data_IF_173674153490
#
_entry.id   IF_173674153490
#
_cell.length_a   1.000
_cell.length_b   1.000
_cell.length_c   1.000
_cell.angle_alpha   90.00
_cell.angle_beta   90.00
_cell.angle_gamma   90.00
#
_symmetry.space_group_name_H-M   'P 1'
#
loop_
_entity.id
_entity.type
_entity.pdbx_description
1 polymer ?
#
# COMPACT_ATOMS: atom_id res chain seq x y z
N UNK A 1 12.78 23.20 -18.96
CA UNK A 1 13.19 23.61 -17.27
C UNK A 1 12.73 23.37 -16.47
N UNK A 2 11.16 24.26 -16.39
CA UNK A 2 10.81 24.45 -15.25
C UNK A 2 9.59 23.02 -15.04
N UNK A 3 9.09 22.63 -15.91
CA UNK A 3 8.52 20.77 -15.78
C UNK A 3 9.20 20.07 -14.88
N UNK A 4 10.73 19.68 -15.41
CA UNK A 4 12.07 19.14 -14.95
C UNK A 4 12.13 19.55 -13.30
N UNK A 5 12.07 20.35 -12.96
CA UNK A 5 12.31 21.70 -11.81
C UNK A 5 11.49 21.26 -11.13
N UNK A 6 9.88 21.04 -11.23
CA UNK A 6 8.32 21.18 -10.27
C UNK A 6 8.69 19.38 -10.07
N UNK A 7 8.22 18.92 -11.25
CA UNK A 7 8.53 17.45 -10.99
C UNK A 7 9.61 17.02 -10.05
N UNK A 8 10.94 17.36 -10.21
CA UNK A 8 11.83 16.88 -9.08
C UNK A 8 11.83 17.18 -7.80
N UNK A 9 11.35 18.93 -7.07
CA UNK A 9 10.85 19.47 -5.92
C UNK A 9 9.67 18.53 -5.58
N UNK A 10 8.43 18.23 -6.36
CA UNK A 10 7.16 17.94 -5.71
C UNK A 10 7.70 16.25 -5.67
N UNK A 11 8.66 15.67 -5.94
CA UNK A 11 8.78 14.24 -6.04
C UNK A 11 9.47 14.14 -4.46
N UNK A 12 10.16 15.08 -4.59
CA UNK A 12 11.06 14.94 -3.08
C UNK A 12 10.28 15.60 -1.45
N UNK A 13 9.30 16.42 -1.99
CA UNK A 13 8.28 16.99 -0.89
C UNK A 13 8.05 16.15 0.27
N UNK A 14 7.83 16.54 1.54
CA UNK A 14 8.19 16.46 2.68
C UNK A 14 6.60 16.72 2.98
N UNK A 15 6.15 17.71 2.64
CA UNK A 15 4.26 17.81 2.96
C UNK A 15 3.49 16.95 2.07
N UNK A 16 2.81 16.68 3.22
CA UNK A 16 1.65 15.31 2.94
C UNK A 16 0.62 15.74 1.79
N UNK A 17 0.71 15.09 0.88
CA UNK A 17 -0.61 15.41 -0.15
C UNK A 17 0.12 16.28 -1.65
N UNK A 18 1.46 16.84 -1.47
CA UNK A 18 2.29 17.42 -2.61
C UNK A 18 2.61 16.16 -3.40
N UNK A 19 2.94 15.02 -3.62
CA UNK A 19 3.41 13.88 -4.04
C UNK A 19 2.08 14.74 -5.14
N UNK A 20 0.91 14.42 -5.09
CA UNK A 20 0.01 14.54 -6.05
C UNK A 20 0.22 15.28 -7.06
N UNK A 21 1.01 16.71 -6.80
CA UNK A 21 1.70 17.20 -7.85
C UNK A 21 2.83 16.87 -8.96
N UNK A 22 3.95 15.82 -7.84
CA UNK A 22 4.42 14.93 -8.47
C UNK A 22 3.99 14.22 -9.65
N UNK A 23 2.74 13.25 -9.11
CA UNK A 23 2.08 12.21 -9.92
C UNK A 23 1.11 13.02 -11.06
N UNK A 24 0.77 14.34 -10.89
CA UNK A 24 -0.15 14.74 -12.29
C UNK A 24 1.61 15.33 -13.60
N UNK A 25 2.50 16.09 -12.63
CA UNK A 25 3.06 16.25 -13.55
C UNK A 25 4.02 15.55 -14.50
N UNK A 26 4.13 13.88 -13.42
CA UNK A 26 4.98 13.38 -14.19
C UNK A 26 3.60 11.83 -15.63
N UNK A 27 2.63 11.91 -14.82
CA UNK A 27 1.38 11.28 -15.81
C UNK A 27 1.71 12.44 -17.32
N UNK A 28 1.13 13.83 -16.74
CA UNK A 28 0.59 14.34 -18.38
C UNK A 28 2.07 15.01 -19.10
N UNK A 29 3.15 14.70 -18.65
CA UNK A 29 4.71 15.52 -19.50
C UNK A 29 5.52 14.51 -19.35
N UNK A 30 5.45 13.14 -18.77
CA UNK A 30 6.63 12.26 -19.26
C UNK A 30 5.91 10.73 -19.40
N UNK A 31 4.72 10.39 -18.99
CA UNK A 31 4.43 9.43 -19.35
C UNK A 31 3.09 8.69 -20.07
N UNK A 32 2.49 9.84 -20.26
CA UNK A 32 1.29 10.17 -21.42
C UNK A 32 1.76 9.97 -22.42
N UNK A 33 1.70 9.11 -23.33
CA UNK A 33 2.48 9.04 -24.74
C UNK A 33 1.04 9.94 -25.95
N UNK A 34 2.72 10.25 -26.78
CA UNK A 34 1.47 11.11 -27.91
C UNK A 34 1.13 10.28 -29.29
N UNK A 35 -0.06 10.62 -30.00
CA UNK A 35 -0.46 9.55 -31.13
C UNK A 35 0.54 9.12 -31.55
N UNK A 36 2.01 9.35 -31.87
CA UNK A 36 2.25 8.59 -32.34
C UNK A 36 3.38 7.18 -31.03
N UNK A 37 2.76 7.33 -30.11
CA UNK A 37 3.56 6.58 -29.74
C UNK A 37 4.45 6.67 -28.50
N UNK A 38 5.17 7.91 -28.53
CA UNK A 38 6.28 8.66 -28.09
C UNK A 38 5.58 9.39 -26.81
N UNK A 39 6.70 9.48 -25.56
CA UNK A 39 6.68 10.26 -24.20
C UNK A 39 7.46 11.71 -24.97
N UNK A 40 6.63 12.63 -24.60
CA UNK A 40 6.69 14.48 -24.44
C UNK A 40 8.04 14.67 -24.01
N UNK A 41 8.74 13.57 -23.29
CA UNK A 41 9.78 14.12 -22.41
C UNK A 41 11.29 13.28 -23.16
N UNK A 42 11.06 13.67 -25.08
CA UNK A 42 12.19 13.36 -25.66
C UNK A 42 13.75 13.89 -25.00
N UNK A 43 14.15 14.59 -24.13
CA UNK A 43 15.10 15.36 -23.79
C UNK A 43 15.55 14.14 -22.24
N UNK A 44 14.83 13.19 -22.13
CA UNK A 44 14.84 12.26 -20.89
C UNK A 44 15.75 10.72 -21.30
N UNK A 45 16.71 10.29 -20.68
CA UNK A 45 17.32 9.23 -21.26
C UNK A 45 16.52 8.11 -20.83
N UNK A 46 15.94 7.23 -21.92
CA UNK A 46 14.58 6.15 -21.60
C UNK A 46 14.57 5.18 -20.83
N UNK A 47 16.11 4.85 -19.77
CA UNK A 47 15.96 4.60 -18.52
C UNK A 47 15.48 5.21 -17.47
N UNK A 48 15.64 6.07 -17.53
CA UNK A 48 15.29 7.48 -16.48
C UNK A 48 13.75 7.63 -16.68
N UNK A 49 13.40 7.75 -18.00
CA UNK A 49 11.76 7.75 -18.22
C UNK A 49 11.41 6.74 -17.60
N UNK A 50 11.37 5.12 -17.72
CA UNK A 50 11.22 4.03 -17.36
C UNK A 50 10.38 4.21 -15.98
N UNK A 51 11.67 4.31 -14.89
CA UNK A 51 11.92 4.76 -13.87
C UNK A 51 10.85 5.35 -13.22
N UNK A 52 10.73 6.86 -13.50
CA UNK A 52 9.83 7.79 -13.23
C UNK A 52 8.79 7.29 -13.35
N UNK A 53 8.01 6.69 -14.57
CA UNK A 53 6.59 6.48 -15.23
C UNK A 53 6.04 5.22 -14.10
N UNK A 54 6.97 4.13 -13.80
CA UNK A 54 6.91 3.21 -12.32
C UNK A 54 6.45 3.57 -11.42
N UNK A 55 7.49 4.98 -11.25
CA UNK A 55 6.96 5.67 -9.52
C UNK A 55 5.72 6.38 -10.14
N UNK A 56 5.37 6.98 -11.03
CA UNK A 56 4.23 7.83 -11.32
C UNK A 56 3.36 6.84 -11.09
N UNK A 57 2.76 5.44 -12.08
CA UNK A 57 2.03 4.31 -11.27
C UNK A 57 2.12 3.97 -10.75
N UNK A 58 2.58 3.53 -9.59
CA UNK A 58 2.77 2.98 -8.62
C UNK A 58 2.29 3.84 -7.64
N UNK A 59 2.28 5.13 -7.70
CA UNK A 59 1.99 6.20 -6.60
C UNK A 59 0.36 6.65 -6.97
N UNK A 60 0.31 6.31 -8.21
CA UNK A 60 -0.82 7.20 -8.69
C UNK A 60 -1.92 6.73 -7.99
N UNK A 61 -2.69 5.85 -7.64
CA UNK A 61 -3.97 5.29 -6.75
C UNK A 61 -3.74 5.42 -5.07
N UNK A 62 -2.26 6.00 -5.00
CA UNK A 62 -2.03 6.43 -3.38
C UNK A 62 -2.37 7.64 -2.84
N UNK A 63 -2.39 7.84 -3.87
CA UNK A 63 -2.37 10.21 -3.48
C UNK A 63 -3.65 10.35 -2.53
N UNK A 64 -3.38 11.37 -1.77
CA UNK A 64 -4.89 11.67 -1.18
C UNK A 64 -5.90 12.37 -1.81
N UNK A 65 -7.40 11.40 -1.20
CA UNK A 65 -8.40 11.51 -1.88
C UNK A 65 -8.66 10.18 -3.39
N UNK A 66 -7.60 9.56 -3.17
CA UNK A 66 -7.64 8.12 -4.02
C UNK A 66 -8.33 6.96 -3.07
N UNK A 67 -9.24 6.72 -4.28
CA UNK A 67 -9.91 5.25 -3.62
C UNK A 67 -8.42 4.05 -3.57
N UNK A 68 -7.63 3.74 -2.47
CA UNK A 68 -6.41 2.66 -2.57
C UNK A 68 -7.08 1.22 -3.17
N UNK A 69 -6.07 0.48 -3.58
CA UNK A 69 -6.41 -0.35 -3.98
C UNK A 69 -7.01 -1.66 -2.74
N UNK A 70 -7.35 -2.73 -3.38
CA UNK A 70 -8.74 -3.33 -1.95
C UNK A 70 -7.01 -4.36 -1.62
N UNK A 71 -7.45 -4.94 -0.40
CA UNK A 71 -6.43 -6.24 0.26
C UNK A 71 -7.46 -7.00 0.75
N UNK A 72 -6.99 -8.27 0.29
CA UNK A 72 -7.61 -9.27 0.74
C UNK A 72 -6.60 -10.31 1.37
N UNK A 73 -6.69 -10.50 2.40
CA UNK A 73 -5.35 -11.03 2.98
C UNK A 73 -5.62 -12.24 4.36
N UNK A 74 -4.87 -13.24 4.93
CA UNK A 74 -5.33 -14.02 5.49
C UNK A 74 -4.99 -13.60 6.80
N UNK A 75 -5.92 -14.16 8.10
CA UNK A 75 -5.37 -13.67 9.25
C UNK A 75 -4.77 -14.68 9.93
N UNK A 76 -4.79 -14.77 11.45
CA UNK A 76 -3.49 -15.17 12.24
C UNK A 76 -3.89 -16.88 12.04
N UNK A 77 -4.88 -17.55 11.71
CA UNK A 77 -4.97 -18.55 11.50
C UNK A 77 -4.93 -19.58 10.45
N UNK A 78 -4.41 -18.53 9.41
CA UNK A 78 -4.09 -18.68 7.87
C UNK A 78 -5.52 -19.45 7.06
N UNK A 79 -6.35 -19.49 8.05
CA UNK A 79 -7.47 -19.91 7.04
C UNK A 79 -8.44 -18.92 6.60
N UNK A 80 -8.54 -18.24 7.35
CA UNK A 80 -10.05 -16.91 7.30
C UNK A 80 -9.48 -15.63 6.31
N UNK A 81 -10.19 -15.16 5.20
CA UNK A 81 -9.74 -14.07 4.48
C UNK A 81 -10.37 -12.67 4.89
N UNK A 82 -9.45 -11.75 5.75
CA UNK A 82 -10.32 -10.13 5.31
C UNK A 82 -9.95 -9.35 4.68
N UNK A 83 -11.06 -9.13 4.04
CA UNK A 83 -11.24 -7.96 3.12
C UNK A 83 -11.32 -6.82 4.01
N UNK A 84 -10.22 -5.97 3.20
CA UNK A 84 -9.95 -4.26 3.61
C UNK A 84 -11.24 -3.57 3.23
N UNK A 85 -11.89 -3.68 2.23
CA UNK A 85 -13.03 -3.07 1.73
C UNK A 85 -14.49 -3.70 2.68
N UNK A 86 -14.84 -4.80 3.22
CA UNK A 86 -15.96 -4.94 3.58
C UNK A 86 -15.72 -4.34 5.09
N UNK A 87 -14.65 -3.62 6.05
CA UNK A 87 -14.56 -2.45 7.08
C UNK A 87 -15.66 -1.65 6.41
N UNK A 88 -16.44 -1.23 7.73
CA UNK A 88 -17.73 -0.20 7.51
C UNK A 88 -17.15 0.70 8.43
N UNK A 89 -16.37 0.60 9.21
CA UNK A 89 -16.20 1.97 10.15
C UNK A 89 -15.79 3.19 9.29
N UNK A 90 -15.81 4.62 10.20
CA UNK A 90 -15.67 5.84 9.67
C UNK A 90 -14.35 6.15 9.54
N UNK A 91 -13.26 5.47 10.07
CA UNK A 91 -12.32 5.78 9.70
C UNK A 91 -11.38 4.36 9.92
N UNK A 92 -10.45 3.89 9.16
CA UNK A 92 -9.74 2.69 8.86
C UNK A 92 -7.98 3.22 8.78
N UNK A 93 -7.59 2.70 9.35
CA UNK A 93 -6.11 2.86 9.50
C UNK A 93 -5.24 1.38 9.56
N UNK A 94 -4.59 1.69 7.87
CA UNK A 94 -3.79 0.72 6.95
C UNK A 94 -2.49 0.99 7.50
N UNK A 95 -2.09 -0.37 8.76
CA UNK A 95 -1.04 -0.09 9.21
C UNK A 95 -0.02 -1.38 8.40
N UNK A 96 1.14 -1.26 8.14
CA UNK A 96 2.47 -2.05 7.54
C UNK A 96 3.29 -2.19 8.82
N UNK A 97 3.75 -4.04 9.24
CA UNK A 97 5.14 -3.62 10.01
C UNK A 97 5.38 -5.37 9.74
N UNK A 98 6.86 -5.03 10.52
CA UNK A 98 7.19 -6.43 10.45
C UNK A 98 7.31 -6.83 12.14
N UNK A 99 7.17 -8.12 12.30
CA UNK A 99 7.12 -8.52 13.94
C UNK A 99 8.64 -8.57 14.29
N UNK A 100 9.88 -8.37 13.45
CA UNK A 100 11.53 -8.68 13.64
C UNK A 100 11.80 -7.35 13.60
N UNK A 101 11.17 -5.94 13.10
CA UNK A 101 11.49 -5.04 13.21
C UNK A 101 11.66 -4.54 14.53
N UNK A 102 12.38 -3.84 15.50
CA UNK A 102 13.05 -3.31 16.44
C UNK A 102 11.89 -2.46 16.76
N UNK A 103 11.95 -0.99 15.69
CA UNK A 103 10.85 -0.34 16.01
C UNK A 103 9.82 -0.67 15.80
N UNK A 104 8.88 -1.27 15.10
CA UNK A 104 7.79 -2.01 15.28
C UNK A 104 7.20 -3.05 16.68
N UNK A 105 8.13 -3.63 16.74
CA UNK A 105 7.93 -4.21 18.25
C UNK A 105 7.72 -2.72 19.36
N UNK A 106 7.96 -1.69 19.00
CA UNK A 106 7.98 -0.72 20.24
C UNK A 106 6.53 -0.16 20.16
N UNK A 107 6.29 0.48 18.90
CA UNK A 107 5.27 1.23 18.61
C UNK A 107 4.13 -0.04 18.48
N UNK A 108 4.24 -0.80 17.93
CA UNK A 108 2.98 -2.03 18.16
C UNK A 108 2.29 -2.06 19.35
N UNK A 109 2.45 -2.38 20.14
CA UNK A 109 1.45 -2.35 21.99
C UNK A 109 1.15 -1.30 22.46
N UNK A 110 2.24 0.02 21.60
CA UNK A 110 1.59 1.51 21.79
C UNK A 110 -0.01 1.44 21.46
N UNK A 111 0.01 1.57 19.96
CA UNK A 111 -0.71 1.20 18.79
C UNK A 111 -2.01 0.66 19.65
N UNK A 112 -1.84 -0.67 20.00
CA UNK A 112 -2.92 -1.60 20.54
C UNK A 112 -3.80 -0.66 21.81
N UNK A 113 -2.71 -0.23 22.56
CA UNK A 113 -3.31 0.56 23.76
C UNK A 113 -4.31 1.94 23.85
N UNK A 114 -3.59 1.92 22.26
CA UNK A 114 -4.80 3.69 22.06
C UNK A 114 -6.27 3.28 21.56
N UNK A 115 -5.64 2.01 20.34
CA UNK A 115 -7.21 1.72 20.04
C UNK A 115 -8.21 1.45 21.27
N UNK A 116 -7.93 0.27 21.91
CA UNK A 116 -8.60 -0.32 22.83
C UNK A 116 -9.25 0.79 23.95
N UNK A 117 -8.31 1.65 24.19
CA UNK A 117 -8.67 2.51 24.86
C UNK A 117 -9.31 4.31 24.56
N UNK A 118 -9.58 4.57 22.67
CA UNK A 118 -9.92 5.16 22.67
C UNK A 118 -10.53 5.22 21.33
N UNK A 119 -9.90 4.20 20.09
CA UNK A 119 -10.27 4.38 18.36
C UNK A 119 -11.25 3.35 18.70
N UNK A 120 -11.12 1.91 19.39
CA UNK A 120 -12.73 0.99 19.15
C UNK A 120 -13.66 1.82 19.40
N UNK A 121 -14.38 2.57 20.21
CA UNK A 121 -15.22 3.40 20.50
C UNK A 121 -15.18 4.70 19.51
N UNK A 122 -14.68 5.02 19.04
CA UNK A 122 -14.69 6.17 18.09
C UNK A 122 -14.98 5.42 16.59
N UNK A 123 -15.12 4.35 16.49
CA UNK A 123 -15.50 3.54 14.49
C UNK A 123 -14.58 3.78 14.35
N UNK A 124 -13.00 3.75 14.67
CA UNK A 124 -11.77 3.52 14.04
C UNK A 124 -11.08 2.82 14.20
N UNK A 125 -10.75 1.75 13.35
CA UNK A 125 -10.53 0.37 13.20
C UNK A 125 -8.89 0.67 12.47
N UNK A 126 -8.31 -0.47 12.83
CA UNK A 126 -6.71 -0.82 12.62
C UNK A 126 -6.81 -2.26 11.30
N UNK A 127 -6.07 -2.02 10.06
CA UNK A 127 -6.51 -3.14 9.48
C UNK A 127 -4.58 -3.72 9.44
N UNK A 128 -4.27 -4.40 10.29
CA UNK A 128 -3.00 -4.52 10.33
C UNK A 128 -2.14 -5.28 9.25
N UNK A 129 -1.31 -4.88 8.68
CA UNK A 129 -0.50 -5.96 7.44
C UNK A 129 0.76 -6.44 7.92
N UNK A 130 0.72 -7.41 8.85
CA UNK A 130 2.56 -7.79 9.37
C UNK A 130 2.72 -8.91 8.19
N UNK A 131 4.78 -8.63 8.34
CA UNK A 131 5.32 -9.52 7.16
C UNK A 131 5.00 -11.06 7.48
N UNK A 132 4.46 -12.36 7.29
CA UNK A 132 4.42 -13.25 7.73
C UNK A 132 4.91 -13.86 6.79
N UNK A 133 5.82 -13.62 5.95
CA UNK A 133 6.65 -15.00 5.01
C UNK A 133 7.17 -16.01 5.17
N UNK A 134 7.36 -17.33 4.99
CA UNK A 134 7.90 -18.22 5.66
C UNK A 134 7.81 -18.38 7.10
N UNK A 135 9.15 -18.80 7.48
CA UNK A 135 9.68 -18.97 9.15
C UNK A 135 9.14 -17.59 9.85
N UNK A 136 8.63 -16.51 9.47
CA UNK A 136 8.54 -15.52 9.97
C UNK A 136 6.44 -15.50 10.63
N UNK A 137 6.10 -16.13 10.08
CA UNK A 137 4.87 -16.65 10.33
C UNK A 137 4.20 -16.72 11.44
N UNK A 138 5.11 -17.68 12.31
CA UNK A 138 4.59 -18.30 13.55
C UNK A 138 5.41 -17.11 14.55
N UNK A 139 6.51 -16.22 14.09
CA UNK A 139 6.87 -15.43 14.92
C UNK A 139 5.65 -14.38 15.35
N UNK A 140 5.17 -13.58 13.82
CA UNK A 140 4.01 -12.56 13.95
C UNK A 140 2.83 -13.29 14.41
N UNK A 141 2.08 -14.60 14.16
CA UNK A 141 1.28 -15.21 15.21
C UNK A 141 1.77 -15.07 16.44
N UNK A 142 3.11 -15.02 17.35
CA UNK A 142 3.35 -15.48 18.51
C UNK A 142 3.18 -13.85 18.96
N UNK A 143 3.72 -12.91 18.21
CA UNK A 143 3.46 -11.35 18.77
C UNK A 143 2.39 -10.94 18.47
N UNK A 144 1.17 -11.13 18.04
CA UNK A 144 -0.07 -10.59 17.80
C UNK A 144 -0.75 -11.74 19.23
N UNK A 145 -0.50 -12.54 19.57
CA UNK A 145 -1.12 -13.25 20.77
C UNK A 145 -0.10 -12.74 21.85
N UNK A 146 1.16 -12.61 22.42
CA UNK A 146 1.34 -11.96 23.30
C UNK A 146 1.15 -10.47 23.41
N UNK A 147 0.88 -9.91 22.78
CA UNK A 147 0.14 -8.31 22.59
C UNK A 147 -1.10 -8.21 22.68
N UNK A 148 -1.45 -9.17 22.93
CA UNK A 148 -2.97 -9.10 22.72
C UNK A 148 -3.49 -8.18 21.66
N UNK A 149 -3.43 -8.18 20.95
CA UNK A 149 -3.87 -7.29 19.16
C UNK A 149 -4.73 -7.63 19.12
N UNK A 150 -6.23 -6.88 19.27
CA UNK A 150 -7.50 -6.90 19.10
C UNK A 150 -7.79 -6.11 17.62
N UNK A 151 -6.94 -5.44 17.32
CA UNK A 151 -7.18 -5.16 15.95
C UNK A 151 -6.90 -5.98 14.98
N UNK A 152 -7.20 -5.98 13.57
CA UNK A 152 -7.51 -6.72 12.67
C UNK A 152 -6.37 -7.05 11.97
N UNK A 153 -5.63 -8.65 12.34
CA UNK A 153 -4.36 -8.58 11.92
C UNK A 153 -4.32 -9.45 11.10
N UNK A 154 -3.91 -9.46 10.03
CA UNK A 154 -3.49 -9.82 8.48
C UNK A 154 -1.37 -9.91 8.34
N UNK A 155 -1.66 -11.25 7.43
CA UNK A 155 -0.30 -11.23 7.21
C UNK A 155 -0.59 -11.87 5.68
N UNK A 156 0.77 -11.10 5.20
CA UNK A 156 1.74 -11.63 3.61
C UNK A 156 2.44 -12.67 3.83
N UNK A 157 1.61 -13.86 3.45
CA UNK A 157 2.03 -15.22 3.88
C UNK A 157 2.85 -15.58 2.27
N UNK A 158 3.73 -16.66 2.21
CA UNK A 158 4.21 -17.38 1.36
C UNK A 158 3.70 -17.78 0.14
N UNK A 159 2.12 -18.26 0.43
CA UNK A 159 1.32 -18.79 -0.19
C UNK A 159 0.15 -18.18 -1.79
N UNK A 160 0.53 -16.69 -0.68
CA UNK A 160 -0.24 -15.45 -1.32
C UNK A 160 0.53 -15.23 -2.93
N UNK A 161 1.67 -15.78 -3.24
CA UNK A 161 2.92 -15.81 -4.57
C UNK A 161 2.31 -17.05 -5.24
N UNK A 162 1.05 -17.78 -4.72
CA UNK A 162 0.31 -19.01 -5.69
C UNK A 162 -0.16 -18.35 -6.62
N UNK A 163 0.15 -19.13 -7.60
CA UNK A 163 -0.53 -18.89 -9.55
C UNK A 163 -1.69 -18.63 -9.12
N UNK A 164 -2.11 -19.59 -8.55
CA UNK A 164 -3.95 -20.23 -8.53
C UNK A 164 -4.79 -19.21 -7.49
N UNK A 165 -3.93 -18.09 -6.82
CA UNK A 165 -4.30 -16.92 -6.19
C UNK A 165 -4.54 -15.90 -6.89
N UNK A 166 -3.36 -15.51 -7.56
CA UNK A 166 -3.37 -14.45 -8.41
C UNK A 166 -4.40 -14.24 -9.43
N UNK A 167 -4.53 -15.61 -10.38
CA UNK A 167 -6.06 -15.94 -11.10
C UNK A 167 -7.00 -16.28 -10.42
N UNK A 168 -7.30 -16.09 -9.14
CA UNK A 168 -7.96 -15.81 -8.51
C UNK A 168 -8.84 -14.59 -8.12
N UNK A 169 -8.19 -13.90 -8.66
CA UNK A 169 -8.47 -11.91 -8.36
C UNK A 169 -8.03 -11.87 -6.65
N UNK A 170 -6.92 -12.33 -6.01
CA UNK A 170 -6.24 -12.00 -4.64
C UNK A 170 -5.23 -11.51 -5.14
N UNK A 171 -5.15 -9.99 -4.97
CA UNK A 171 -3.95 -9.30 -5.64
C UNK A 171 -2.93 -8.80 -4.11
N UNK A 172 -1.79 -9.50 -4.02
CA UNK A 172 -0.87 -8.83 -3.28
C UNK A 172 -0.13 -7.41 -3.91
N UNK A 173 -0.23 -6.70 -3.37
CA UNK A 173 0.58 -5.11 -4.06
C UNK A 173 2.15 -5.74 -4.02
N UNK A 174 2.97 -6.30 -5.01
CA UNK A 174 4.18 -6.18 -4.68
C UNK A 174 4.44 -4.50 -5.22
N UNK A 175 5.16 -3.60 -4.20
CA UNK A 175 5.50 -2.40 -4.61
C UNK A 175 5.82 -1.62 -5.59
N UNK A 176 6.19 -2.81 -7.12
CA UNK A 176 6.68 -2.87 -8.13
C UNK A 176 5.71 -2.67 -9.03
N UNK A 177 4.41 -3.29 -8.95
CA UNK A 177 3.46 -3.52 -10.12
C UNK A 177 1.95 -2.92 -9.73
N UNK A 178 1.40 -1.95 -9.17
CA UNK A 178 0.10 -1.82 -9.29
C UNK A 178 0.04 -1.40 -10.83
N UNK A 179 -0.16 -2.32 -11.76
CA UNK A 179 -1.18 -2.24 -13.16
C UNK A 179 -2.47 -2.87 -13.26
N UNK A 180 -3.05 -1.90 -13.16
CA UNK A 180 -4.76 -1.85 -13.49
C UNK A 180 -5.14 -2.91 -12.79
N UNK A 181 -6.38 -2.88 -11.39
CA UNK A 181 -7.31 -3.12 -11.08
C UNK A 181 -8.74 -2.51 -11.95
N UNK A 182 -9.10 -2.86 -13.01
CA UNK A 182 -10.25 -2.09 -13.20
C UNK A 182 -11.49 -2.29 -12.03
N UNK A 183 -11.56 -1.53 -11.06
CA UNK A 183 -12.56 -1.77 -10.51
C UNK A 183 -13.24 -0.73 -10.80
N UNK A 184 -15.06 -1.98 -11.70
CA UNK A 184 -15.98 -1.55 -12.33
C UNK A 184 -17.05 -1.28 -10.88
N UNK A 185 -17.22 -0.05 -10.23
CA UNK A 185 -18.57 -0.01 -9.73
C UNK A 185 -19.67 -0.64 -10.71
N UNK A 186 -19.79 -1.62 -10.46
CA UNK A 186 -21.42 -2.19 -10.53
C UNK A 186 -22.61 -1.37 -9.50
#
# INVERSE_FOLDING_TARGET
>A
YCVSWITSEYEKSKIMGMNKVFIHMGKRYYCTLNEEGKSPAHWMPEKNLTSLCEKVSTHYDLVMGAIPPNLILRDTTDVNWQDFYSLDNEYTILYFWDPECGHCKKITPKLQNLYSKKWKERDIDIFAVGKATGSEFEKWKKFVRENELEFINVGVTANLYDSAMINAGFFIPRYTTLKSLNYQKT
#
